data_IF_065643479073
#
_entry.id   IF_065643479073
#
_cell.length_a   1.000
_cell.length_b   1.000
_cell.length_c   1.000
_cell.angle_alpha   90.00
_cell.angle_beta   90.00
_cell.angle_gamma   90.00
#
_symmetry.space_group_name_H-M   'P 1'
#
loop_
_entity.id
_entity.type
_entity.pdbx_description
1 polymer ?
#
# COMPACT_ATOMS: atom_id res chain seq x y z
N UNK A 1 -6.00 12.87 -16.75
CA UNK A 1 -5.65 13.19 -15.92
C UNK A 1 -6.33 12.49 -14.49
N UNK A 2 -5.42 11.33 -13.98
CA UNK A 2 -6.16 10.99 -13.18
C UNK A 2 -6.43 11.27 -11.85
N UNK A 3 -7.08 11.13 -10.91
CA UNK A 3 -7.34 11.46 -9.34
C UNK A 3 -6.95 10.77 -8.76
N UNK A 4 -6.31 10.53 -7.55
CA UNK A 4 -6.06 9.91 -6.65
C UNK A 4 -7.19 9.65 -5.98
N UNK A 5 -7.84 8.62 -5.42
CA UNK A 5 -9.16 8.17 -4.49
C UNK A 5 -9.27 7.54 -3.67
N UNK A 6 -9.83 7.72 -2.40
CA UNK A 6 -9.61 6.54 -1.66
C UNK A 6 -9.93 5.20 -1.74
N UNK A 7 -8.89 4.24 -1.26
CA UNK A 7 -9.04 3.00 -1.76
C UNK A 7 -9.65 2.29 -0.03
N UNK A 8 -9.94 0.87 -0.73
CA UNK A 8 -10.59 0.49 0.74
C UNK A 8 -9.31 -0.85 1.12
N UNK A 9 -8.70 -0.88 2.26
CA UNK A 9 -7.78 -1.60 3.08
C UNK A 9 -7.72 -2.98 2.07
N UNK A 10 -8.51 -4.09 1.99
CA UNK A 10 -8.58 -4.96 1.45
C UNK A 10 -8.16 -5.03 -0.10
N UNK A 11 -8.22 -3.80 -0.97
CA UNK A 11 -7.90 -3.92 -2.65
C UNK A 11 -6.12 -3.04 -2.31
N UNK A 12 -5.89 -2.17 -1.51
CA UNK A 12 -4.69 -1.61 -1.39
C UNK A 12 -3.85 -2.96 -0.79
N UNK A 13 -4.27 -4.19 -0.03
CA UNK A 13 -3.40 -5.06 0.13
C UNK A 13 -3.41 -6.06 -0.92
N UNK A 14 -4.35 -6.07 -1.86
CA UNK A 14 -4.63 -6.63 -3.18
C UNK A 14 -3.51 -6.27 -3.88
N UNK A 15 -3.35 -5.25 -4.63
CA UNK A 15 -2.28 -4.12 -5.03
C UNK A 15 -0.86 -4.41 -4.36
N UNK A 16 -0.84 -4.43 -3.54
CA UNK A 16 0.87 -4.60 -2.78
C UNK A 16 1.15 -6.17 -2.96
N UNK A 17 0.18 -7.20 -3.20
CA UNK A 17 0.82 -8.32 -3.23
C UNK A 17 1.04 -8.55 -4.33
N UNK A 18 0.52 -7.74 -5.40
CA UNK A 18 0.94 -7.58 -7.23
C UNK A 18 2.23 -6.80 -7.11
N UNK A 19 2.61 -6.18 -6.17
CA UNK A 19 3.99 -5.66 -6.02
C UNK A 19 5.23 -6.78 -5.42
N UNK A 20 4.92 -7.74 -5.44
CA UNK A 20 5.79 -8.85 -4.43
C UNK A 20 5.79 -8.50 -3.00
N UNK A 21 4.66 -7.75 -2.53
CA UNK A 21 4.56 -7.68 -1.19
C UNK A 21 4.49 -9.07 -0.62
N UNK A 22 5.20 -9.80 0.75
CA UNK A 22 4.49 -10.63 1.16
C UNK A 22 2.98 -10.66 1.83
N UNK A 23 2.31 -11.75 2.10
CA UNK A 23 1.15 -12.03 3.05
C UNK A 23 1.00 -10.94 4.11
N UNK A 24 -0.28 -10.22 4.84
CA UNK A 24 -0.38 -9.67 5.81
C UNK A 24 0.11 -10.39 6.99
N UNK A 25 1.38 -9.90 7.52
CA UNK A 25 1.46 -10.47 9.54
C UNK A 25 0.75 -9.61 10.35
N UNK A 26 0.33 -10.76 11.00
CA UNK A 26 -0.41 -10.39 12.46
C UNK A 26 1.00 -9.25 13.35
N UNK A 27 1.21 -7.57 13.61
CA UNK A 27 1.80 -7.54 14.58
C UNK A 27 1.34 -6.44 15.86
N UNK A 28 0.23 -7.54 16.21
CA UNK A 28 -0.79 -6.64 18.13
C UNK A 28 -1.45 -6.03 17.19
N UNK A 29 -1.46 -4.38 17.20
CA UNK A 29 -2.68 -3.46 16.64
C UNK A 29 -2.83 -3.46 15.30
N UNK A 30 -1.69 -3.34 14.53
CA UNK A 30 -1.92 -3.24 13.19
C UNK A 30 -0.97 -4.15 12.55
N UNK A 31 -1.85 -4.72 10.88
CA UNK A 31 -1.20 -5.96 10.55
C UNK A 31 0.76 -5.04 9.68
N UNK A 32 1.22 -5.94 9.13
CA UNK A 32 2.37 -5.58 8.52
C UNK A 32 2.61 -6.09 6.97
N UNK A 33 3.22 -5.47 5.90
CA UNK A 33 3.71 -6.35 4.81
C UNK A 33 5.07 -6.16 4.49
N UNK A 34 5.66 -7.19 3.95
CA UNK A 34 7.19 -7.18 4.31
C UNK A 34 7.75 -7.11 2.55
N UNK A 35 8.41 -6.40 2.35
CA UNK A 35 9.42 -6.64 1.07
C UNK A 35 10.57 -6.27 1.03
N UNK A 36 11.42 -8.03 1.04
CA UNK A 36 12.33 -8.20 1.28
C UNK A 36 12.78 -7.65 2.84
N UNK A 37 13.66 -7.03 3.07
CA UNK A 37 14.07 -6.22 4.27
C UNK A 37 12.98 -4.99 4.99
N UNK A 38 11.88 -4.32 3.81
CA UNK A 38 11.31 -3.51 4.48
C UNK A 38 9.94 -3.73 5.07
N UNK A 39 9.59 -3.10 5.55
CA UNK A 39 8.36 -3.57 6.36
C UNK A 39 7.36 -2.55 6.34
N UNK A 40 6.03 -2.82 5.81
CA UNK A 40 5.03 -1.32 5.58
C UNK A 40 3.78 -1.89 6.96
N UNK A 41 3.80 -1.03 7.50
CA UNK A 41 2.89 -1.11 8.47
C UNK A 41 1.54 -0.59 7.81
N UNK A 42 0.44 -1.29 7.95
CA UNK A 42 -0.58 -1.36 7.33
C UNK A 42 -1.73 -0.81 8.37
N UNK A 43 -2.23 0.93 8.37
CA UNK A 43 -3.51 0.92 9.41
C UNK A 43 -4.84 0.40 9.53
N UNK A 44 -5.16 -0.56 10.59
CA UNK A 44 -6.37 -0.69 10.63
C UNK A 44 -7.73 -0.46 10.12
N UNK A 45 -7.60 0.75 9.67
CA UNK A 45 -9.54 1.97 8.66
C UNK A 45 -9.70 0.78 8.09
N UNK A 46 -10.99 0.27 7.51
CA UNK A 46 -11.44 -0.08 6.66
C UNK A 46 -11.48 0.45 5.09
N UNK A 47 -10.91 1.83 5.36
CA UNK A 47 -10.89 2.46 4.03
C UNK A 47 -10.02 3.43 4.41
N UNK A 48 -9.18 3.73 3.07
CA UNK A 48 -7.86 4.95 3.65
C UNK A 48 -8.16 6.20 3.10
N UNK A 49 -8.68 7.53 3.05
CA UNK A 49 -8.33 8.64 2.51
C UNK A 49 -7.48 8.80 1.11
N UNK A 50 -7.57 9.81 0.55
CA UNK A 50 -6.64 10.26 -0.30
C UNK A 50 -5.25 10.73 0.00
N UNK A 51 -5.33 11.24 1.25
CA UNK A 51 -4.04 12.04 1.96
C UNK A 51 -3.82 10.63 2.14
N UNK A 52 -4.10 9.85 3.16
CA UNK A 52 -3.94 8.55 3.55
C UNK A 52 -2.94 7.23 2.51
N UNK A 53 -3.68 7.67 1.61
CA UNK A 53 -3.04 6.13 0.84
C UNK A 53 -1.77 6.98 -0.22
N UNK A 54 -1.64 8.47 -0.32
CA UNK A 54 -0.39 9.13 -0.96
C UNK A 54 0.63 8.86 0.25
N UNK A 55 0.11 9.03 1.66
CA UNK A 55 1.10 8.85 2.60
C UNK A 55 1.87 7.40 2.01
N UNK A 56 0.79 6.36 2.25
CA UNK A 56 1.38 4.88 2.43
C UNK A 56 1.78 4.80 0.85
N UNK A 57 1.50 4.96 -0.27
CA UNK A 57 2.26 4.99 -1.47
C UNK A 57 3.68 5.50 -1.31
N UNK A 58 3.78 6.71 -0.86
CA UNK A 58 5.42 7.03 -0.77
C UNK A 58 5.85 6.11 -0.01
N UNK A 59 5.73 5.41 1.40
CA UNK A 59 6.18 4.63 1.81
C UNK A 59 6.68 3.84 0.87
N UNK A 60 5.65 2.81 0.26
CA UNK A 60 5.51 1.59 -0.63
C UNK A 60 6.60 2.10 -1.91
N UNK A 61 6.76 2.87 -2.38
CA UNK A 61 7.42 3.96 -2.78
C UNK A 61 9.36 3.50 -2.47
N UNK A 62 9.26 4.27 -1.58
CA UNK A 62 10.74 4.16 -0.57
C UNK A 62 10.97 2.74 -0.58
N UNK A 63 10.27 1.69 0.01
CA UNK A 63 10.48 0.07 0.47
C UNK A 63 10.91 -0.68 -1.22
N UNK A 64 10.10 -0.27 -2.06
CA UNK A 64 10.98 -0.92 -3.62
C UNK A 64 11.76 -0.39 -4.57
N UNK A 65 11.78 0.84 -3.93
CA UNK A 65 12.87 1.83 -4.39
C UNK A 65 12.33 2.23 -6.22
N UNK A 66 11.34 2.44 -6.27
CA UNK A 66 10.35 2.29 -7.51
C UNK A 66 9.42 3.94 -6.98
N UNK A 67 9.47 4.50 -8.07
CA UNK A 67 8.14 5.51 -7.94
C UNK A 67 6.56 4.67 -8.69
N UNK A 68 6.03 5.16 -8.28
CA UNK A 68 4.61 3.91 -8.83
C UNK A 68 3.64 5.58 -9.42
N UNK A 69 3.15 5.48 -10.32
CA UNK A 69 2.57 6.75 -11.43
C UNK A 69 0.83 6.05 -10.40
N UNK A 70 -0.01 6.96 -10.94
CA UNK A 70 -1.42 6.93 -10.51
C UNK A 70 -1.70 5.75 -11.53
N UNK A 71 -1.32 5.70 -12.94
CA UNK A 71 -1.65 4.70 -14.02
C UNK A 71 -1.63 3.18 -13.55
N UNK A 72 -0.17 3.29 -13.23
CA UNK A 72 0.44 1.87 -12.58
C UNK A 72 -0.36 1.18 -11.52
N UNK A 73 -0.35 2.33 -10.75
CA UNK A 73 -1.62 2.15 -9.26
C UNK A 73 -2.96 1.59 -9.70
N UNK A 74 -3.45 2.44 -10.55
CA UNK A 74 -4.99 1.98 -11.32
C UNK A 74 -5.30 0.91 -12.12
N UNK A 75 -3.55 0.55 -12.57
CA UNK A 75 -3.68 -0.95 -13.35
C UNK A 75 -3.50 -2.39 -12.51
N UNK A 76 -3.04 -2.14 -11.33
CA UNK A 76 -2.87 -3.34 -10.73
C UNK A 76 -4.35 -3.38 -9.86
#
# INVERSE_FOLDING_TARGET
>A
MGKWKPCKRRDFIKKLKKLDFEPPEPGGRHLYMRYGNYTLTLPSNKEYSVPQVKMLLSEVERGIGKNISLEEWEKL
#
